data_IF_841495239547
#
_entry.id   IF_841495239547
#
_cell.length_a   1.000
_cell.length_b   1.000
_cell.length_c   1.000
_cell.angle_alpha   90.00
_cell.angle_beta   90.00
_cell.angle_gamma   90.00
#
_symmetry.space_group_name_H-M   'P 1'
#
loop_
_entity.id
_entity.type
_entity.pdbx_description
1 polymer ?
#
# COMPACT_ATOMS: atom_id res chain seq x y z
N UNK A 1 19.97 10.71 3.45
CA UNK A 1 18.76 11.13 3.69
C UNK A 1 18.14 10.47 4.38
N UNK A 2 18.00 10.04 5.35
CA UNK A 2 17.51 9.20 5.94
C UNK A 2 15.53 9.13 6.04
N UNK A 3 14.91 8.61 4.87
CA UNK A 3 13.78 8.33 4.54
C UNK A 3 12.78 8.09 5.76
N UNK A 4 12.59 9.30 6.78
CA UNK A 4 11.13 9.00 7.53
C UNK A 4 10.42 8.21 7.44
N UNK A 5 11.01 7.40 8.19
CA UNK A 5 9.58 6.10 8.16
C UNK A 5 8.85 6.20 9.14
N UNK A 6 7.30 6.51 8.01
CA UNK A 6 6.22 7.20 8.74
C UNK A 6 5.64 6.35 10.18
N UNK A 7 5.53 6.77 10.97
CA UNK A 7 5.04 5.65 11.91
C UNK A 7 3.91 4.99 12.03
N UNK A 8 3.97 3.35 12.12
CA UNK A 8 2.76 2.91 11.47
C UNK A 8 1.16 3.50 12.18
N UNK A 9 1.14 4.29 13.15
CA UNK A 9 -0.16 4.73 13.82
C UNK A 9 -0.08 5.88 12.57
N UNK A 10 0.50 6.45 11.72
CA UNK A 10 -0.08 7.51 10.54
C UNK A 10 -1.21 7.11 9.67
N UNK A 11 -1.85 7.89 9.69
CA UNK A 11 -2.77 7.44 8.26
C UNK A 11 -3.08 8.51 6.98
N UNK A 12 -2.34 8.10 5.88
CA UNK A 12 -2.05 8.55 4.62
C UNK A 12 -3.48 9.11 4.51
N UNK A 13 -3.70 10.11 3.97
CA UNK A 13 -4.69 11.08 3.55
C UNK A 13 -5.20 11.16 1.83
N UNK A 14 -5.77 11.24 1.20
CA UNK A 14 -6.26 11.82 -0.50
C UNK A 14 -5.51 12.65 -0.71
N UNK A 15 -4.87 12.44 -1.93
CA UNK A 15 -4.01 14.05 -2.01
C UNK A 15 -2.65 13.98 -1.56
N UNK A 16 -2.60 14.11 -0.27
CA UNK A 16 -0.98 13.93 0.35
C UNK A 16 -0.50 12.72 -0.93
N UNK A 17 0.94 13.55 -1.16
CA UNK A 17 1.68 12.40 -2.50
C UNK A 17 1.76 11.24 -2.43
N UNK A 18 2.79 10.60 -3.35
CA UNK A 18 3.34 9.45 -3.50
C UNK A 18 4.20 9.29 -2.13
N UNK A 19 4.18 8.39 -1.32
CA UNK A 19 5.06 8.25 -0.14
C UNK A 19 5.55 6.91 -0.40
N UNK A 20 7.08 6.63 -0.12
CA UNK A 20 7.98 5.90 -0.44
C UNK A 20 7.89 5.05 0.86
N UNK A 21 7.88 3.35 0.41
CA UNK A 21 7.66 2.35 1.69
C UNK A 21 8.55 1.37 1.29
N UNK A 22 9.31 1.44 2.40
CA UNK A 22 10.50 0.15 1.90
C UNK A 22 9.81 -1.26 3.08
N UNK A 23 9.79 -2.27 2.65
CA UNK A 23 9.16 -3.77 3.30
C UNK A 23 10.12 -4.24 3.22
N UNK A 24 10.76 -5.03 3.41
CA UNK A 24 11.16 -6.35 3.74
C UNK A 24 12.67 -6.18 2.93
N UNK A 25 13.03 -4.69 2.47
CA UNK A 25 13.96 -4.17 1.62
C UNK A 25 13.53 -3.66 0.33
N UNK A 26 12.39 -4.47 0.08
CA UNK A 26 11.69 -3.63 -1.00
C UNK A 26 10.92 -2.37 -1.10
N UNK A 27 10.67 -1.66 -2.24
CA UNK A 27 10.80 -0.24 -2.01
C UNK A 27 9.42 -0.11 -3.00
N UNK A 28 8.44 0.43 -2.37
CA UNK A 28 6.91 0.47 -2.93
C UNK A 28 6.46 1.63 -2.85
N UNK A 29 5.91 2.21 -3.58
CA UNK A 29 4.89 3.86 -3.75
C UNK A 29 3.65 4.02 -3.27
N UNK A 30 3.33 4.29 -2.15
CA UNK A 30 1.68 3.99 -2.08
C UNK A 30 1.51 5.34 -2.61
N UNK A 31 -0.09 5.38 -2.99
CA UNK A 31 -1.02 6.17 -3.73
C UNK A 31 -2.27 6.52 -2.92
N UNK A 32 -2.78 7.51 -2.49
CA UNK A 32 -4.08 7.68 -1.64
C UNK A 32 -4.60 8.04 -3.33
N UNK A 33 -5.74 7.35 -3.83
CA UNK A 33 -6.74 7.68 -4.45
C UNK A 33 -7.87 8.82 -4.32
N UNK A 34 -8.79 9.83 -4.82
CA UNK A 34 -9.02 10.11 -4.11
C UNK A 34 -10.45 10.03 -3.88
N UNK A 35 -10.78 8.48 -4.37
CA UNK A 35 -12.11 7.74 -4.10
C UNK A 35 -11.85 7.05 -2.76
N UNK A 36 -10.85 7.45 -2.59
CA UNK A 36 -10.80 6.51 -1.05
C UNK A 36 -9.93 5.19 -1.31
N UNK A 37 -9.62 4.68 -2.33
CA UNK A 37 -8.79 3.42 -2.40
C UNK A 37 -7.04 4.45 -2.79
N UNK A 38 -6.69 2.69 -2.68
CA UNK A 38 -4.90 3.04 -2.34
C UNK A 38 -4.38 2.59 -3.39
N UNK A 39 -3.32 2.90 -4.22
CA UNK A 39 -2.42 1.80 -5.16
C UNK A 39 -1.31 2.10 -4.65
N UNK A 40 -0.51 0.83 -4.93
CA UNK A 40 1.32 0.67 -4.74
C UNK A 40 1.97 0.27 -6.00
N UNK A 41 2.68 0.71 -5.97
CA UNK A 41 3.65 0.43 -6.86
C UNK A 41 5.16 -0.09 -6.38
N UNK A 42 5.39 -1.02 -6.93
CA UNK A 42 6.20 -1.78 -6.87
C UNK A 42 7.70 -0.88 -7.40
N UNK A 43 8.69 -0.38 -7.15
CA UNK A 43 9.61 0.49 -8.10
C UNK A 43 10.86 -0.37 -7.80
N UNK A 44 11.13 -1.35 -7.20
CA UNK A 44 12.11 -2.27 -6.82
C UNK A 44 11.89 -3.73 -6.80
N UNK A 45 11.10 -4.10 -7.75
CA UNK A 45 10.43 -5.41 -7.85
C UNK A 45 11.03 -5.76 -9.61
N UNK A 46 11.55 -7.44 -9.88
CA UNK A 46 11.60 -7.78 -10.86
C UNK A 46 10.79 -7.16 -11.96
N UNK A 47 9.84 -6.53 -12.26
CA UNK A 47 8.67 -6.19 -12.76
C UNK A 47 8.58 -4.87 -12.56
N UNK A 48 8.56 -4.37 -13.85
CA UNK A 48 8.55 -2.90 -14.11
C UNK A 48 7.16 -2.41 -13.98
N UNK A 49 7.09 -1.58 -12.86
CA UNK A 49 5.31 -1.07 -12.82
C UNK A 49 4.11 -1.87 -12.39
N UNK A 50 5.09 -3.15 -11.89
CA UNK A 50 3.95 -4.10 -11.24
C UNK A 50 3.46 -3.17 -9.81
N UNK A 51 2.39 -4.10 -9.31
CA UNK A 51 1.78 -3.64 -8.08
C UNK A 51 0.16 -4.21 -7.80
N UNK A 52 -0.02 -3.70 -6.59
CA UNK A 52 -1.34 -3.76 -6.27
C UNK A 52 -2.14 -2.58 -6.18
N UNK A 53 -3.70 -2.26 -6.16
CA UNK A 53 -4.26 -1.60 -5.80
C UNK A 53 -5.14 -2.62 -4.68
N UNK A 54 -5.65 -1.60 -3.57
CA UNK A 54 -7.12 -1.55 -2.73
C UNK A 54 -8.03 -0.65 -3.43
N UNK A 55 -9.68 -1.05 -3.08
CA UNK A 55 -10.74 0.09 -3.46
C UNK A 55 -10.72 0.26 -1.59
N UNK A 56 -11.56 1.86 -1.69
CA UNK A 56 -12.24 1.99 -0.79
C UNK A 56 -12.65 1.03 0.18
N UNK A 57 -12.00 0.76 1.73
CA UNK A 57 -12.61 0.21 2.66
C UNK A 57 -13.95 0.87 3.32
N UNK A 58 -15.43 0.41 2.88
CA UNK A 58 -16.67 0.90 3.34
C UNK A 58 -16.88 0.56 4.50
N UNK A 59 -17.33 0.77 5.54
CA UNK A 59 -18.28 0.27 6.64
C UNK A 59 -19.64 -0.73 6.23
N UNK A 60 -19.25 -2.00 5.93
CA UNK A 60 -20.41 -2.68 5.39
C UNK A 60 -22.14 -2.65 6.06
N UNK A 61 -22.45 -1.97 5.67
CA UNK A 61 -24.07 -1.57 5.54
C UNK A 61 -24.32 -0.38 6.09
N UNK A 62 -23.19 1.04 6.28
CA UNK A 62 -23.53 2.20 6.10
C UNK A 62 -23.15 2.81 4.61
N UNK A 63 -23.79 3.12 3.86
CA UNK A 63 -22.97 3.97 2.66
C UNK A 63 -22.65 5.51 3.10
N UNK A 64 -22.98 5.71 4.02
CA UNK A 64 -22.66 7.09 4.44
C UNK A 64 -21.17 7.36 5.26
N UNK A 65 -21.20 6.38 5.83
CA UNK A 65 -19.32 6.26 6.73
C UNK A 65 -18.47 6.49 5.80
N UNK A 66 -17.58 7.19 6.55
CA UNK A 66 -16.16 7.67 6.32
C UNK A 66 -15.48 6.13 5.62
N UNK A 67 -14.86 6.21 4.52
CA UNK A 67 -13.88 5.43 4.78
C UNK A 67 -12.98 4.78 5.28
N UNK A 68 -12.33 4.28 5.21
CA UNK A 68 -11.90 3.80 6.45
C UNK A 68 -10.36 3.70 5.32
N UNK A 69 -9.49 4.61 5.90
CA UNK A 69 -8.26 5.11 6.10
C UNK A 69 -7.02 4.01 6.69
N UNK A 70 -6.29 3.07 5.79
CA UNK A 70 -5.79 2.30 6.65
C UNK A 70 -4.29 3.04 6.71
N UNK A 71 -3.83 2.78 8.29
CA UNK A 71 -2.91 2.98 8.97
C UNK A 71 -1.41 2.35 8.24
N UNK A 72 -0.40 3.40 7.64
CA UNK A 72 0.47 2.55 7.65
C UNK A 72 1.71 1.26 8.26
N UNK A 73 0.97 0.43 8.98
CA UNK A 73 0.81 -0.38 9.32
C UNK A 73 0.50 -1.61 9.03
N UNK A 74 -1.13 -0.87 8.53
CA UNK A 74 -1.64 -1.77 7.87
C UNK A 74 -1.39 -1.95 6.07
N UNK A 75 -0.76 -0.82 6.07
CA UNK A 75 -0.15 -0.69 4.60
C UNK A 75 0.85 -1.97 4.61
N UNK A 76 2.17 -1.61 5.46
CA UNK A 76 2.93 -2.68 5.47
C UNK A 76 2.68 -4.21 5.64
N UNK A 77 2.17 -4.65 6.48
CA UNK A 77 1.08 -5.62 6.75
C UNK A 77 0.50 -6.26 5.42
N UNK A 78 -0.32 -5.57 4.54
CA UNK A 78 -0.61 -5.46 3.44
C UNK A 78 0.17 -5.93 2.00
N UNK A 79 1.64 -4.95 1.54
CA UNK A 79 2.40 -5.44 1.43
C UNK A 79 3.41 -6.56 1.79
N UNK A 80 3.42 -6.99 3.12
CA UNK A 80 3.91 -8.15 3.39
C UNK A 80 3.67 -9.53 3.26
N UNK A 81 2.24 -9.33 2.89
CA UNK A 81 1.08 -10.18 2.88
C UNK A 81 1.63 -10.61 1.26
N UNK A 82 1.01 -9.51 0.31
CA UNK A 82 1.56 -9.85 -0.99
C UNK A 82 2.80 -10.26 -0.71
N UNK A 83 3.78 -10.04 -0.77
CA UNK A 83 5.18 -10.33 -0.88
C UNK A 83 5.29 -11.45 -0.21
N UNK A 84 4.50 -12.03 0.41
CA UNK A 84 4.83 -13.88 1.09
C UNK A 84 3.47 -14.08 0.05
N UNK A 85 2.74 -14.10 -0.99
CA UNK A 85 2.26 -15.06 -1.77
C UNK A 85 3.12 -14.84 -2.89
N UNK A 86 3.56 -14.11 -2.95
CA UNK A 86 5.10 -13.83 -4.37
C UNK A 86 5.63 -14.68 -4.74
N UNK A 87 5.97 -16.15 -5.32
CA UNK A 87 6.77 -16.95 -5.80
C UNK A 87 7.81 -16.55 -5.98
N UNK A 88 9.24 -16.52 -4.67
CA UNK A 88 10.37 -15.95 -5.37
C UNK A 88 11.14 -16.60 -6.19
N UNK A 89 10.54 -17.59 -6.93
CA UNK A 89 10.89 -18.19 -8.45
C UNK A 89 10.75 -17.45 -9.70
N UNK A 90 9.56 -17.00 -9.53
CA UNK A 90 8.57 -16.54 -10.75
C UNK A 90 8.53 -14.43 -10.75
N UNK A 91 8.38 -13.77 -9.25
CA UNK A 91 8.15 -12.91 -8.86
C UNK A 91 6.69 -12.63 -9.38
N UNK A 92 5.74 -13.37 -9.21
CA UNK A 92 4.42 -13.30 -8.98
C UNK A 92 4.06 -14.16 -8.50
N UNK A 93 2.72 -13.93 -7.72
CA UNK A 93 1.89 -14.43 -6.77
C UNK A 93 1.05 -15.96 -7.79
N UNK A 94 1.19 -16.92 -6.70
CA UNK A 94 0.82 -18.10 -7.17
C UNK A 94 -0.61 -18.57 -6.85
#
# INVERSE_FOLDING_TARGET
>A
MDGDVLPDDYQPRPGEGPIALVVDGEVFTLRMRPDGGTDYDWGSGPNDGYGFGGSPARTAGDPGAECYLPTMGEHRESIRSFLGMINPATGYID
#
